data_IF_136829468996
#
_entry.id   IF_136829468996
#
_cell.length_a   1.000
_cell.length_b   1.000
_cell.length_c   1.000
_cell.angle_alpha   90.00
_cell.angle_beta   90.00
_cell.angle_gamma   90.00
#
_symmetry.space_group_name_H-M   'P 1'
#
loop_
_entity.id
_entity.type
_entity.pdbx_description
1 polymer ?
#
# COMPACT_ATOMS: atom_id res chain seq x y z
N UNK A 1 2.07 -59.84 0.79
CA UNK A 1 1.86 -60.18 -0.45
C UNK A 1 2.18 -58.98 -1.82
N UNK A 2 3.25 -59.25 -2.49
CA UNK A 2 3.78 -58.14 -3.51
C UNK A 2 3.22 -58.21 -4.17
N UNK A 3 2.73 -57.42 -4.75
CA UNK A 3 2.38 -57.28 -6.58
C UNK A 3 3.14 -56.17 -7.47
N UNK A 4 4.02 -56.92 -8.27
CA UNK A 4 4.89 -56.00 -9.38
C UNK A 4 3.48 -55.85 -10.31
N UNK A 5 3.93 -54.52 -10.81
CA UNK A 5 3.02 -54.26 -11.96
C UNK A 5 4.24 -53.34 -12.79
N UNK A 6 4.42 -54.33 -14.10
CA UNK A 6 5.51 -53.89 -15.20
C UNK A 6 4.66 -53.20 -16.45
N UNK A 7 5.44 -52.19 -16.83
CA UNK A 7 4.43 -51.20 -18.01
C UNK A 7 5.52 -51.12 -18.68
N UNK A 8 5.87 -51.29 -20.12
CA UNK A 8 6.27 -51.29 -21.49
C UNK A 8 6.43 -49.69 -22.09
N UNK A 9 7.78 -49.58 -22.08
CA UNK A 9 7.81 -48.57 -22.81
C UNK A 9 7.54 -48.39 -24.45
N UNK A 10 6.92 -47.88 -25.15
CA UNK A 10 6.76 -47.61 -26.33
C UNK A 10 7.35 -46.09 -26.89
N UNK A 11 8.46 -46.35 -27.94
CA UNK A 11 9.19 -45.28 -28.33
C UNK A 11 8.16 -44.78 -29.61
N UNK A 12 8.06 -43.75 -29.66
CA UNK A 12 7.31 -42.88 -31.17
C UNK A 12 8.59 -42.12 -31.78
N UNK A 13 8.86 -42.75 -32.70
CA UNK A 13 9.90 -41.71 -33.95
C UNK A 13 9.12 -40.91 -34.34
N UNK A 14 9.60 -39.69 -34.63
CA UNK A 14 8.35 -38.44 -34.94
C UNK A 14 9.86 -38.00 -36.41
N UNK A 15 9.51 -38.08 -37.52
CA UNK A 15 10.03 -37.37 -38.40
C UNK A 15 10.32 -35.63 -38.44
N UNK A 16 11.45 -35.18 -38.81
CA UNK A 16 11.16 -33.95 -39.51
C UNK A 16 10.74 -33.85 -40.72
N UNK A 17 10.39 -33.24 -41.18
CA UNK A 17 10.00 -32.78 -42.30
C UNK A 17 10.25 -31.16 -42.12
N UNK A 18 11.52 -30.74 -42.59
CA UNK A 18 11.40 -29.51 -43.56
C UNK A 18 11.16 -29.01 -44.80
N UNK A 19 10.09 -27.95 -44.35
CA UNK A 19 9.58 -27.74 -45.93
C UNK A 19 10.03 -26.12 -45.88
N UNK A 20 11.04 -26.04 -46.79
CA UNK A 20 11.13 -24.47 -46.95
C UNK A 20 10.75 -23.69 -48.15
N UNK A 21 9.80 -23.09 -48.35
CA UNK A 21 8.95 -22.23 -49.13
C UNK A 21 9.34 -20.51 -49.26
N UNK A 22 9.52 -20.07 -50.34
CA UNK A 22 9.80 -18.63 -50.22
C UNK A 22 8.54 -17.72 -49.92
N UNK A 23 8.47 -16.99 -49.07
CA UNK A 23 7.74 -16.30 -48.71
C UNK A 23 6.91 -15.33 -49.44
N UNK A 24 5.98 -15.28 -50.54
CA UNK A 24 5.44 -14.06 -51.25
C UNK A 24 4.45 -13.28 -50.18
N UNK A 25 5.43 -11.80 -50.43
CA UNK A 25 4.97 -10.96 -49.18
C UNK A 25 3.42 -10.55 -49.68
N UNK A 26 2.41 -10.94 -50.01
CA UNK A 26 1.21 -10.04 -50.27
C UNK A 26 0.87 -9.00 -49.66
N UNK A 27 1.29 -7.84 -49.88
CA UNK A 27 0.38 -6.63 -49.26
C UNK A 27 -0.75 -6.35 -50.01
N UNK A 28 -1.56 -7.07 -48.83
CA UNK A 28 -2.83 -6.70 -48.81
C UNK A 28 -3.93 -7.32 -47.70
N UNK A 29 -3.81 -7.28 -46.73
CA UNK A 29 -4.68 -7.51 -45.81
C UNK A 29 -4.18 -7.17 -44.79
N UNK A 30 -4.99 -6.21 -44.17
CA UNK A 30 -5.01 -5.51 -42.84
C UNK A 30 -5.99 -6.33 -42.02
N UNK A 31 -5.05 -7.40 -41.13
CA UNK A 31 -5.92 -7.73 -40.28
C UNK A 31 -6.10 -7.13 -39.27
N UNK A 32 -6.57 -7.33 -38.12
CA UNK A 32 -7.19 -6.11 -36.75
C UNK A 32 -6.00 -6.10 -36.45
N UNK A 33 -5.13 -4.60 -36.20
CA UNK A 33 -4.23 -4.50 -35.51
C UNK A 33 -4.32 -4.87 -33.99
N UNK A 34 -4.01 -6.12 -33.38
CA UNK A 34 -3.80 -6.29 -31.84
C UNK A 34 -2.86 -4.55 -31.43
N UNK A 35 -3.80 -4.01 -31.06
CA UNK A 35 -3.26 -3.07 -29.97
C UNK A 35 -2.67 -3.34 -28.96
N UNK A 36 -1.00 -3.60 -29.43
CA UNK A 36 -0.18 -3.72 -28.23
C UNK A 36 -0.55 -2.40 -27.24
N UNK A 37 -1.09 -3.55 -25.92
CA UNK A 37 -1.52 -2.74 -24.82
C UNK A 37 -0.04 -2.25 -24.09
N UNK A 38 0.18 -0.90 -24.29
CA UNK A 38 1.31 -0.15 -23.93
C UNK A 38 0.83 -0.28 -22.21
N UNK A 39 1.90 -0.93 -21.87
CA UNK A 39 1.98 -1.22 -20.36
C UNK A 39 2.62 -0.09 -19.82
N UNK A 40 1.90 1.02 -19.53
CA UNK A 40 2.24 2.42 -19.31
C UNK A 40 2.99 2.04 -17.74
N UNK A 41 4.58 2.55 -17.62
CA UNK A 41 5.29 2.26 -16.48
C UNK A 41 4.66 3.75 -15.78
N UNK A 42 4.22 2.71 -14.47
CA UNK A 42 3.44 4.36 -13.50
C UNK A 42 4.80 5.41 -13.14
N UNK A 43 3.87 6.61 -13.14
CA UNK A 43 4.53 7.82 -13.08
C UNK A 43 5.50 8.39 -11.96
N UNK A 44 6.75 8.36 -11.68
CA UNK A 44 7.43 8.55 -10.34
C UNK A 44 6.85 9.34 -9.33
N UNK A 45 6.94 8.60 -8.18
CA UNK A 45 6.25 9.09 -6.83
C UNK A 45 6.60 10.78 -6.66
N UNK A 46 5.95 11.72 -6.09
CA UNK A 46 6.58 13.06 -5.76
C UNK A 46 7.91 12.85 -5.08
N UNK A 47 8.61 13.37 -5.17
CA UNK A 47 9.60 13.97 -3.87
C UNK A 47 10.34 15.20 -3.46
N UNK A 48 9.11 16.11 -3.97
CA UNK A 48 9.12 17.89 -3.54
C UNK A 48 9.13 18.01 -2.00
N UNK A 49 7.93 17.08 -1.66
CA UNK A 49 7.79 17.57 -0.13
C UNK A 49 8.03 16.89 1.00
N UNK A 50 9.10 16.06 0.07
CA UNK A 50 9.58 14.97 1.50
C UNK A 50 9.78 15.68 3.06
N UNK A 51 9.53 14.92 3.87
CA UNK A 51 9.91 15.75 5.39
C UNK A 51 11.13 14.57 5.78
N UNK A 52 12.10 15.03 6.73
CA UNK A 52 13.18 14.38 7.31
C UNK A 52 12.34 13.51 8.09
N UNK A 53 12.58 11.87 7.74
CA UNK A 53 11.99 10.84 8.70
C UNK A 53 12.67 11.09 10.55
N UNK A 54 13.89 11.36 10.42
CA UNK A 54 14.26 11.41 12.01
C UNK A 54 13.18 12.39 13.19
N UNK A 55 12.69 13.40 12.49
CA UNK A 55 11.40 14.02 12.96
C UNK A 55 10.47 13.13 13.88
N UNK A 56 10.04 11.98 13.06
CA UNK A 56 9.00 11.12 13.18
C UNK A 56 9.36 9.64 14.12
N UNK A 57 10.91 9.78 13.90
CA UNK A 57 11.06 8.13 14.68
C UNK A 57 11.28 8.40 16.39
N UNK A 58 10.87 7.50 16.81
CA UNK A 58 10.53 6.80 18.06
C UNK A 58 11.15 5.30 18.34
N UNK A 59 11.51 4.90 19.48
CA UNK A 59 12.51 3.41 19.86
C UNK A 59 11.52 3.09 20.28
N UNK A 60 11.56 1.73 19.90
CA UNK A 60 9.75 1.10 20.72
C UNK A 60 10.90 -0.60 20.12
N UNK A 61 10.47 -1.35 21.46
CA UNK A 61 11.41 -2.65 21.09
C UNK A 61 12.45 -2.81 21.16
N UNK A 62 13.67 -1.70 21.66
CA UNK A 62 15.03 -1.50 20.54
C UNK A 62 15.16 -1.28 19.01
N UNK A 63 13.83 -1.28 18.99
CA UNK A 63 13.94 -0.65 17.49
C UNK A 63 13.23 0.41 16.66
N UNK A 64 13.79 1.21 16.11
CA UNK A 64 12.98 2.85 15.35
C UNK A 64 11.68 2.35 14.69
N UNK A 65 10.89 2.80 15.12
CA UNK A 65 9.93 3.15 14.37
C UNK A 65 9.31 4.57 14.26
N UNK A 66 8.67 4.92 13.25
CA UNK A 66 7.90 6.42 12.67
C UNK A 66 6.66 6.38 12.78
N UNK A 67 6.65 7.22 13.26
CA UNK A 67 5.14 7.77 14.24
C UNK A 67 4.62 9.14 13.77
N UNK A 68 3.26 9.25 12.98
CA UNK A 68 2.78 10.47 12.94
C UNK A 68 1.76 10.65 13.21
N UNK A 69 1.12 11.95 13.53
CA UNK A 69 -0.74 12.55 13.34
C UNK A 69 -0.86 13.57 12.23
N UNK A 70 -1.99 13.27 11.72
CA UNK A 70 -2.86 14.22 11.33
C UNK A 70 -2.77 15.93 11.97
N UNK A 71 -2.96 16.88 11.00
CA UNK A 71 -2.88 18.55 11.33
C UNK A 71 -4.41 18.11 11.99
N UNK A 72 -5.67 17.49 11.98
CA UNK A 72 -6.80 17.40 12.88
C UNK A 72 -6.38 16.73 13.97
N UNK A 73 -5.17 16.18 14.10
CA UNK A 73 -5.50 15.54 15.41
C UNK A 73 -6.24 14.02 15.31
N UNK A 74 -6.75 13.71 14.33
CA UNK A 74 -7.78 12.85 14.53
C UNK A 74 -7.19 11.28 14.29
N UNK A 75 -6.31 11.07 13.05
CA UNK A 75 -5.42 9.79 12.75
C UNK A 75 -3.95 9.34 13.36
N UNK A 76 -3.94 8.77 13.73
CA UNK A 76 -2.65 8.35 14.65
C UNK A 76 -2.04 7.35 13.71
N UNK A 77 -0.93 7.18 12.79
CA UNK A 77 -0.22 6.62 11.90
C UNK A 77 1.18 6.39 12.34
N UNK A 78 1.99 4.94 11.68
CA UNK A 78 2.91 4.28 11.83
C UNK A 78 3.48 3.56 11.07
N UNK A 79 5.13 3.55 10.79
CA UNK A 79 5.45 2.80 10.28
C UNK A 79 6.53 2.12 10.77
N UNK A 80 5.61 0.85 10.53
CA UNK A 80 6.76 0.03 11.12
C UNK A 80 7.90 -0.68 9.94
N UNK A 81 8.86 -0.64 10.26
CA UNK A 81 10.28 -0.74 8.99
C UNK A 81 9.81 -2.37 8.08
N UNK A 82 10.34 -2.08 7.27
CA UNK A 82 9.85 -3.21 6.32
C UNK A 82 8.65 -4.39 6.34
N UNK A 83 7.66 -3.98 7.56
CA UNK A 83 6.70 -4.75 7.83
C UNK A 83 5.64 -3.76 7.22
N UNK A 84 4.69 -2.85 7.84
CA UNK A 84 3.75 -2.31 7.47
C UNK A 84 3.97 -0.59 7.53
N UNK A 85 2.89 0.16 6.91
CA UNK A 85 2.58 0.95 7.66
C UNK A 85 0.75 0.90 7.56
N UNK A 86 0.15 2.32 8.47
CA UNK A 86 -1.25 2.25 9.11
C UNK A 86 -1.24 3.09 9.62
N UNK A 87 -3.15 3.58 9.54
CA UNK A 87 -3.69 4.55 10.49
C UNK A 87 -4.61 3.68 11.26
N UNK A 88 -4.65 4.12 12.59
CA UNK A 88 -6.34 4.66 13.77
C UNK A 88 -6.34 5.49 14.37
N UNK A 89 -7.71 5.49 14.34
CA UNK A 89 -8.24 6.64 15.27
C UNK A 89 -7.32 6.91 16.47
N UNK A 90 -7.11 8.25 17.06
CA UNK A 90 -6.73 8.87 17.91
C UNK A 90 -7.26 8.58 19.32
N UNK A 91 -8.65 8.36 19.45
CA UNK A 91 -9.14 7.86 20.31
C UNK A 91 -9.61 6.49 20.93
N UNK A 92 -9.34 5.72 19.78
CA UNK A 92 -9.02 4.36 19.58
C UNK A 92 -10.52 3.33 19.37
N UNK A 93 -10.98 4.37 18.83
CA UNK A 93 -12.74 4.15 18.27
C UNK A 93 -12.41 3.02 17.07
N UNK A 94 -13.23 2.84 16.76
CA UNK A 94 -14.06 2.35 15.44
C UNK A 94 -13.72 3.62 14.36
N UNK A 95 -13.29 3.01 13.34
CA UNK A 95 -12.97 3.86 12.44
C UNK A 95 -13.92 4.38 11.71
N UNK A 96 -15.46 4.48 11.11
CA UNK A 96 -16.33 5.14 11.03
C UNK A 96 -16.51 5.65 10.32
N UNK A 97 -15.94 4.96 9.12
CA UNK A 97 -15.59 5.90 7.39
C UNK A 97 -16.55 5.10 6.60
N UNK A 98 -16.92 5.75 5.78
CA UNK A 98 -17.56 4.99 4.39
C UNK A 98 -16.72 4.12 3.80
N UNK A 99 -17.35 2.99 3.24
CA UNK A 99 -16.48 1.90 2.97
C UNK A 99 -15.84 0.54 4.10
N UNK A 100 -15.92 1.42 4.72
CA UNK A 100 -15.11 0.18 5.94
C UNK A 100 -16.30 -0.92 6.27
N UNK A 101 -15.76 -2.31 6.56
CA UNK A 101 -16.88 -3.52 6.90
C UNK A 101 -17.44 -3.18 8.33
N UNK A 102 -18.47 -3.66 8.81
CA UNK A 102 -19.32 -3.29 9.67
C UNK A 102 -17.83 -4.18 10.62
N UNK A 103 -17.28 -5.46 10.63
CA UNK A 103 -16.62 -6.38 11.62
C UNK A 103 -15.10 -6.85 10.89
N UNK A 104 -14.67 -6.94 11.59
CA UNK A 104 -13.39 -7.95 10.77
C UNK A 104 -12.67 -9.00 11.91
N UNK A 105 -12.33 -9.84 11.71
CA UNK A 105 -11.66 -10.98 12.50
C UNK A 105 -10.61 -10.25 13.47
N UNK A 106 -10.46 -10.31 14.64
CA UNK A 106 -9.43 -9.83 15.05
C UNK A 106 -8.41 -11.07 15.31
N UNK A 107 -7.42 -10.99 16.61
CA UNK A 107 -6.63 -11.75 16.59
C UNK A 107 -6.81 -12.58 17.88
N UNK A 108 -7.75 -12.74 18.52
CA UNK A 108 -8.42 -13.70 19.12
C UNK A 108 -9.62 -14.36 18.32
N UNK A 109 -9.78 -14.26 17.30
CA UNK A 109 -10.84 -14.93 16.17
C UNK A 109 -12.39 -14.31 16.48
N UNK A 110 -12.44 -12.96 16.83
CA UNK A 110 -13.80 -12.26 17.44
C UNK A 110 -14.25 -11.32 16.10
N UNK A 111 -15.49 -11.53 15.66
CA UNK A 111 -15.85 -10.20 14.70
C UNK A 111 -15.91 -8.64 15.92
N UNK A 112 -15.15 -7.46 15.52
CA UNK A 112 -15.46 -6.61 16.15
C UNK A 112 -14.80 -5.67 14.11
N UNK A 113 -15.61 -4.14 15.47
CA UNK A 113 -15.53 -3.14 14.69
C UNK A 113 -13.94 -2.54 14.10
N UNK A 114 -13.38 -2.69 13.14
CA UNK A 114 -12.69 -2.22 12.09
C UNK A 114 -12.03 -0.97 13.14
N UNK A 115 -10.83 -0.36 13.83
CA UNK A 115 -10.26 0.60 14.61
C UNK A 115 -8.80 0.95 13.65
N UNK A 116 -8.28 0.17 12.69
CA UNK A 116 -7.22 0.70 11.94
C UNK A 116 -7.69 0.14 10.49
N UNK A 117 -6.21 1.16 9.37
CA UNK A 117 -6.47 0.54 8.43
C UNK A 117 -4.59 0.27 8.15
N UNK A 118 -4.41 -0.66 7.47
CA UNK A 118 -2.81 -1.08 7.56
C UNK A 118 -2.40 -1.26 6.04
N UNK A 119 -1.26 -1.15 5.59
CA UNK A 119 -1.09 -2.27 4.14
C UNK A 119 0.43 -2.63 4.35
N UNK A 120 0.70 -3.59 4.52
CA UNK A 120 2.35 -4.53 4.60
C UNK A 120 2.66 -4.35 3.45
N UNK A 121 3.93 -5.07 3.46
CA UNK A 121 4.58 -4.77 2.51
C UNK A 121 4.75 -5.19 1.16
N UNK A 122 4.13 -6.61 1.10
CA UNK A 122 3.76 -7.31 -0.28
C UNK A 122 1.95 -7.69 0.05
N UNK A 123 1.34 -6.97 0.69
CA UNK A 123 0.08 -7.43 0.61
C UNK A 123 -0.68 -6.25 0.23
N UNK A 124 -2.55 -6.16 0.64
CA UNK A 124 -3.54 -5.51 -0.28
C UNK A 124 -3.49 -4.68 0.63
N UNK A 125 -4.01 -3.36 1.27
CA UNK A 125 -4.80 -2.22 2.00
C UNK A 125 -6.05 -3.23 2.82
N UNK A 126 -5.97 -3.20 4.17
CA UNK A 126 -6.96 -3.99 4.78
C UNK A 126 -7.39 -3.34 5.98
N UNK A 127 -8.82 -3.53 6.08
CA UNK A 127 -8.96 -3.10 7.51
C UNK A 127 -8.76 -4.17 8.37
N UNK A 128 -8.27 -3.44 9.77
CA UNK A 128 -7.89 -4.28 11.09
C UNK A 128 -8.53 -3.87 12.34
N UNK A 129 -8.82 -4.90 13.41
CA UNK A 129 -9.11 -4.53 14.77
C UNK A 129 -7.60 -4.80 15.45
N UNK A 130 -6.99 -3.59 15.93
CA UNK A 130 -5.98 -3.54 16.72
C UNK A 130 -5.91 -3.98 18.54
N UNK A 131 -5.50 -4.39 19.10
CA UNK A 131 -5.47 -4.43 20.31
C UNK A 131 -4.77 -2.97 20.95
N UNK A 132 -5.24 -2.04 22.19
CA UNK A 132 -4.33 -1.32 22.23
C UNK A 132 -4.42 0.19 21.30
N UNK A 133 -3.17 1.33 21.21
CA UNK A 133 -2.88 1.93 20.22
C UNK A 133 -1.56 1.80 20.05
N UNK A 134 -1.16 0.53 18.70
CA UNK A 134 0.05 0.26 18.19
C UNK A 134 0.80 1.34 17.68
N UNK A 135 0.11 2.41 16.99
CA UNK A 135 0.08 2.93 16.08
C UNK A 135 0.80 4.57 16.59
N UNK A 136 0.95 4.56 18.33
CA UNK A 136 0.94 5.83 18.72
C UNK A 136 2.46 5.72 19.83
N UNK A 137 3.28 6.10 19.76
CA UNK A 137 4.40 6.24 20.62
C UNK A 137 4.47 6.43 21.90
N UNK A 138 4.67 5.00 23.27
CA UNK A 138 4.49 5.42 24.48
C UNK A 138 5.30 6.63 24.98
N UNK A 139 6.31 6.88 24.36
CA UNK A 139 7.08 7.70 25.09
C UNK A 139 7.23 9.19 24.73
N UNK A 140 6.84 9.12 23.51
CA UNK A 140 7.14 10.26 22.82
C UNK A 140 5.92 11.23 21.81
N UNK A 141 5.78 12.42 21.74
CA UNK A 141 4.57 13.15 21.08
C UNK A 141 5.22 12.95 19.61
N UNK A 142 4.21 11.63 18.88
CA UNK A 142 4.18 11.75 17.16
C UNK A 142 4.65 12.94 16.80
N UNK A 143 4.99 13.09 16.03
CA UNK A 143 4.63 13.95 14.68
C UNK A 143 3.92 14.74 14.53
N UNK A 144 3.11 15.97 13.90
CA UNK A 144 2.42 16.58 13.17
C UNK A 144 2.78 16.59 11.86
N UNK A 145 2.09 15.63 10.53
CA UNK A 145 2.28 15.15 9.21
C UNK A 145 1.91 16.27 8.70
N UNK A 146 2.04 17.25 8.04
CA UNK A 146 1.12 18.59 7.85
C UNK A 146 0.54 18.54 6.37
N UNK A 147 -0.39 18.72 5.67
CA UNK A 147 -0.76 19.15 4.71
C UNK A 147 0.39 19.04 3.57
N UNK A 148 -0.02 17.75 2.37
CA UNK A 148 0.98 17.82 1.39
C UNK A 148 2.36 17.88 1.92
N UNK A 149 2.80 17.10 2.80
CA UNK A 149 3.94 16.67 3.53
C UNK A 149 4.23 15.16 3.07
N UNK A 150 5.19 14.51 2.46
CA UNK A 150 5.29 13.21 2.22
C UNK A 150 6.09 12.48 3.28
N UNK A 151 5.67 11.93 4.30
CA UNK A 151 6.85 10.94 4.88
C UNK A 151 6.94 9.45 3.89
N UNK A 152 8.34 9.43 3.89
CA UNK A 152 9.25 8.32 2.96
C UNK A 152 10.31 7.26 3.99
N UNK A 153 9.99 6.60 4.47
CA UNK A 153 10.55 5.73 5.56
C UNK A 153 10.68 4.59 5.27
N UNK A 154 11.61 3.34 5.21
CA UNK A 154 12.03 2.00 5.65
C UNK A 154 10.92 1.54 4.72
N UNK A 155 10.83 1.90 3.08
CA UNK A 155 10.26 0.90 2.34
C UNK A 155 8.77 1.23 2.22
N UNK A 156 8.21 2.15 2.69
CA UNK A 156 6.77 2.61 2.75
C UNK A 156 6.81 3.95 2.73
N UNK A 157 5.52 4.68 2.04
CA UNK A 157 5.65 6.25 1.83
C UNK A 157 4.14 6.45 2.15
N UNK A 158 3.97 7.85 2.84
CA UNK A 158 2.63 8.05 3.40
C UNK A 158 2.82 9.64 3.41
N UNK A 159 1.25 10.20 3.07
CA UNK A 159 1.01 11.83 3.08
C UNK A 159 -0.32 11.79 3.80
N UNK A 160 -0.36 13.36 4.28
CA UNK A 160 -1.38 13.65 4.16
C UNK A 160 -2.10 15.16 3.58
N UNK A 161 -3.26 15.23 2.78
CA UNK A 161 -3.61 16.25 1.99
C UNK A 161 -5.32 16.43 2.07
N UNK A 162 -5.60 17.74 2.34
CA UNK A 162 -6.79 18.27 2.95
C UNK A 162 -7.89 18.08 1.85
N UNK A 163 -7.89 17.51 0.79
CA UNK A 163 -8.72 17.27 -0.44
C UNK A 163 -9.02 15.55 -0.29
N UNK A 164 -8.13 14.81 0.34
CA UNK A 164 -8.29 13.09 -0.10
C UNK A 164 -7.90 12.41 1.34
N UNK A 165 -7.39 12.94 2.47
CA UNK A 165 -7.04 12.66 3.31
C UNK A 165 -5.32 12.14 3.69
N UNK A 166 -5.67 10.78 4.41
CA UNK A 166 -4.21 10.26 4.64
C UNK A 166 -4.30 9.02 3.20
N UNK A 167 -3.02 8.76 2.61
CA UNK A 167 -2.62 7.81 2.17
C UNK A 167 -1.25 7.48 2.19
N UNK A 168 -1.01 5.82 1.70
CA UNK A 168 -0.14 5.31 2.61
C UNK A 168 -0.21 4.62 1.37
N UNK A 169 1.46 4.04 0.83
CA UNK A 169 1.50 2.89 0.29
C UNK A 169 3.09 2.21 0.75
N UNK A 170 2.84 0.92 0.11
CA UNK A 170 4.50 0.14 -0.17
C UNK A 170 4.88 0.16 -1.02
N UNK A 171 6.08 1.03 -1.08
CA UNK A 171 7.12 0.93 -2.16
C UNK A 171 7.68 0.08 -2.83
N UNK A 172 7.20 -1.11 -2.58
CA UNK A 172 8.05 -2.47 -2.82
C UNK A 172 6.93 -2.86 -4.06
N UNK A 173 5.50 -3.12 -3.13
CA UNK A 173 4.12 -4.21 -3.89
C UNK A 173 3.57 -2.98 -4.61
N UNK A 174 3.81 -1.52 -4.75
CA UNK A 174 3.25 -0.48 -5.61
C UNK A 174 1.54 -0.55 -4.99
N UNK A 175 1.52 -0.99 -4.07
CA UNK A 175 -0.09 -1.04 -3.47
C UNK A 175 -0.54 -0.50 -2.18
N UNK A 176 -1.53 0.36 -2.02
CA UNK A 176 -1.57 1.38 -0.87
C UNK A 176 -3.06 1.77 -0.90
N UNK A 177 -2.92 2.56 0.19
CA UNK A 177 -4.72 3.29 0.42
C UNK A 177 -5.07 4.56 0.43
N UNK A 178 -5.69 4.99 0.75
CA UNK A 178 -6.48 6.43 0.84
C UNK A 178 -7.60 6.38 1.82
N UNK A 179 -7.50 7.65 2.61
CA UNK A 179 -8.61 7.44 3.60
C UNK A 179 -8.88 8.75 3.79
N UNK A 180 -9.89 8.99 4.01
CA UNK A 180 -10.68 10.45 5.03
C UNK A 180 -11.90 10.10 5.67
N UNK A 181 -12.48 10.92 6.27
CA UNK A 181 -14.05 10.37 7.33
C UNK A 181 -15.05 10.12 5.97
N UNK A 182 -14.93 10.71 4.65
CA UNK A 182 -15.85 10.19 3.74
C UNK A 182 -15.78 9.27 2.92
N UNK A 183 -14.56 8.61 3.29
CA UNK A 183 -14.54 7.25 2.34
C UNK A 183 -12.93 6.68 2.00
N UNK A 184 -13.02 5.46 1.82
CA UNK A 184 -11.57 4.65 1.76
C UNK A 184 -11.46 4.30 0.25
N UNK A 185 -10.62 3.82 0.04
CA UNK A 185 -9.64 3.91 -1.68
C UNK A 185 -8.69 2.68 -1.26
N UNK A 186 -8.49 1.67 -2.13
CA UNK A 186 -7.70 0.54 -2.38
C UNK A 186 -6.59 0.82 -2.88
N UNK A 187 -6.50 1.87 -2.90
CA UNK A 187 -4.74 2.92 -3.71
C UNK A 187 -4.32 4.55 -3.20
N UNK A 188 -3.23 4.11 -3.54
CA UNK A 188 -2.62 5.38 -3.04
C UNK A 188 -2.61 6.97 -3.32
N UNK A 189 -2.75 8.11 -3.31
CA UNK A 189 -2.82 9.31 -4.08
C UNK A 189 -1.64 9.97 -3.35
N UNK A 190 -1.03 10.20 -4.01
CA UNK A 190 0.38 11.10 -4.27
C UNK A 190 -0.21 12.42 -4.52
N UNK A 191 1.03 13.07 -3.57
CA UNK A 191 0.79 14.39 -3.61
C UNK A 191 0.93 15.24 -4.63
N UNK A 192 -0.15 16.18 -5.36
CA UNK A 192 0.33 16.36 -6.75
C UNK A 192 1.41 17.86 -6.86
N UNK A 193 2.15 17.45 -8.10
CA UNK A 193 3.55 17.76 -8.28
C UNK A 193 2.82 19.88 -8.11
N UNK A 194 3.81 20.26 -7.63
CA UNK A 194 3.67 21.62 -6.98
C UNK A 194 2.81 22.37 -6.13
N UNK A 195 1.70 21.14 -5.11
CA UNK A 195 1.40 21.79 -4.05
C UNK A 195 2.28 22.30 -2.88
N UNK A 196 1.58 22.94 -2.71
CA UNK A 196 2.02 23.68 -1.39
C UNK A 196 2.11 23.34 -0.05
N UNK A 197 3.39 23.38 0.70
CA UNK A 197 3.35 22.70 1.96
C UNK A 197 2.49 23.60 3.25
N UNK A 198 1.33 23.40 3.99
CA UNK A 198 0.86 24.40 4.79
C UNK A 198 1.87 24.54 5.75
N UNK A 199 1.81 25.58 6.55
CA UNK A 199 2.33 26.44 7.43
C UNK A 199 2.09 25.53 8.81
N UNK A 200 2.89 25.07 9.88
CA UNK A 200 2.41 24.64 11.08
C UNK A 200 1.23 25.44 11.41
N UNK A 201 0.26 24.74 11.55
CA UNK A 201 -1.11 25.41 12.26
C UNK A 201 -0.68 25.88 13.90
N UNK A 202 -0.03 26.93 14.46
CA UNK A 202 -0.18 27.30 15.84
C UNK A 202 -1.30 27.50 16.00
N UNK A 203 -1.55 26.26 16.89
CA UNK A 203 -2.47 26.46 17.91
C UNK A 203 -2.21 26.99 19.49
N UNK A 204 -2.31 28.56 19.15
CA UNK A 204 -2.56 29.25 20.49
C UNK A 204 -3.43 28.53 21.22
N UNK A 205 -2.51 28.14 22.69
CA UNK A 205 -3.97 27.16 23.53
C UNK A 205 -4.18 28.63 24.67
#
# INVERSE_FOLDING_TARGET
MRTSTVIPAALALVALAACTGPAVVTTDDAGPAVSASSTATPPPLNSANLVNAFHFGAPVDGFTQYFFTTPSGRWECAVVPRVQAGCQAADGAALGIEGAPETVTDTAGEQTAPNAIVITRDGEPAFVALEGAPFRPDSATAGVLQFNQILAVAGFRCNVQEASGVSCVSERSRRGFTFSAEGFAPQYTDVPAGAVVAPPTTTTR
#
